data_IF_211179469793
#
_entry.id   IF_211179469793
#
_cell.length_a   1.000
_cell.length_b   1.000
_cell.length_c   1.000
_cell.angle_alpha   90.00
_cell.angle_beta   90.00
_cell.angle_gamma   90.00
#
_symmetry.space_group_name_H-M   'P 1'
#
loop_
_entity.id
_entity.type
_entity.pdbx_description
1 polymer ?
#
# COMPACT_ATOMS: atom_id res chain seq x y z
N UNK A 1 1.38 5.33 -14.50
CA UNK A 1 2.20 6.29 -14.46
C UNK A 1 3.07 7.40 -14.97
N UNK A 2 4.13 8.02 -14.41
CA UNK A 2 4.71 8.86 -15.32
C UNK A 2 5.44 8.36 -15.87
N UNK A 3 6.08 9.10 -17.27
CA UNK A 3 6.53 8.92 -18.15
C UNK A 3 8.11 8.38 -17.49
N UNK A 4 9.05 8.90 -17.03
CA UNK A 4 9.86 8.61 -15.76
C UNK A 4 9.89 6.98 -14.82
N UNK A 5 8.80 6.28 -15.27
CA UNK A 5 8.68 5.21 -14.22
C UNK A 5 8.14 5.64 -12.50
N UNK A 6 7.94 6.95 -12.31
CA UNK A 6 7.76 7.02 -11.51
C UNK A 6 6.20 7.19 -10.59
N UNK A 7 5.66 6.91 -9.58
CA UNK A 7 4.45 7.01 -9.05
C UNK A 7 3.98 8.37 -9.19
N UNK A 8 2.61 8.46 -9.31
CA UNK A 8 2.09 10.53 -9.82
C UNK A 8 2.05 10.88 -8.59
N UNK A 9 2.27 11.97 -8.33
CA UNK A 9 2.05 13.08 -7.05
C UNK A 9 1.08 13.20 -6.35
N UNK A 10 -0.26 13.18 -7.23
CA UNK A 10 -1.57 13.32 -6.46
C UNK A 10 -1.90 11.69 -5.78
N UNK A 11 -0.94 10.77 -6.44
CA UNK A 11 -1.27 9.37 -5.65
C UNK A 11 -0.70 9.50 -4.06
N UNK A 12 0.90 9.84 -4.32
CA UNK A 12 1.64 10.22 -3.22
C UNK A 12 1.01 11.32 -1.73
N UNK A 13 0.40 12.42 -2.53
CA UNK A 13 -0.41 13.20 -1.70
C UNK A 13 -1.83 12.56 -1.24
N UNK A 14 -2.44 11.91 -1.81
CA UNK A 14 -3.68 11.37 -1.50
C UNK A 14 -3.39 10.21 -0.07
N UNK A 15 -2.34 9.79 -0.41
CA UNK A 15 -2.10 8.14 0.24
C UNK A 15 -1.77 9.12 1.70
N UNK A 16 -0.92 10.21 1.80
CA UNK A 16 -0.20 11.19 2.65
C UNK A 16 -1.24 11.81 3.78
N UNK A 17 -2.09 12.17 3.20
CA UNK A 17 -3.45 12.83 3.47
C UNK A 17 -4.01 11.65 4.65
N UNK A 18 -4.33 10.42 4.17
CA UNK A 18 -5.34 9.02 5.21
C UNK A 18 -4.02 8.75 6.42
N UNK A 19 -4.35 9.35 7.17
CA UNK A 19 -3.96 9.25 8.71
C UNK A 19 -3.57 7.59 9.09
N UNK A 20 -4.58 6.41 8.78
CA UNK A 20 -3.98 5.50 8.36
C UNK A 20 -3.31 4.87 7.59
N UNK A 21 -3.06 5.31 6.35
CA UNK A 21 -1.70 4.79 5.63
C UNK A 21 -0.44 6.03 6.03
N UNK A 22 -0.44 7.39 6.52
CA UNK A 22 0.60 7.58 6.86
C UNK A 22 1.34 6.95 8.50
N UNK A 23 0.47 5.85 9.02
CA UNK A 23 1.01 5.04 10.15
C UNK A 23 1.89 4.14 9.29
N UNK A 24 1.97 3.34 8.37
CA UNK A 24 2.45 2.55 7.68
C UNK A 24 3.96 2.75 6.77
N UNK A 25 4.32 1.84 6.41
CA UNK A 25 5.95 2.04 5.20
C UNK A 25 5.53 2.21 4.12
N UNK A 26 5.69 3.32 3.82
CA UNK A 26 5.53 3.54 1.98
C UNK A 26 6.19 2.77 1.27
N UNK A 27 6.57 2.16 0.55
CA UNK A 27 7.38 2.16 -0.60
C UNK A 27 7.28 1.94 -2.31
N UNK A 28 8.03 2.27 -3.34
CA UNK A 28 7.58 2.31 -4.70
C UNK A 28 8.42 1.30 -5.17
N UNK A 29 8.02 0.38 -6.12
CA UNK A 29 8.54 -0.48 -6.70
C UNK A 29 8.00 -0.77 -8.06
N UNK A 30 8.30 -1.14 -9.56
CA UNK A 30 7.96 -1.21 -10.32
C UNK A 30 6.54 -0.05 -10.87
N UNK A 31 6.52 1.05 -10.87
CA UNK A 31 5.91 1.98 -11.05
C UNK A 31 4.47 2.22 -10.17
N UNK A 32 4.56 1.37 -9.31
CA UNK A 32 3.49 0.90 -8.41
C UNK A 32 3.46 1.80 -6.95
N UNK A 33 2.47 2.20 -6.16
CA UNK A 33 2.75 2.27 -4.35
C UNK A 33 2.30 1.72 -3.67
N UNK A 34 3.53 1.26 -2.93
CA UNK A 34 2.92 0.05 -1.48
C UNK A 34 3.25 0.21 -0.13
N UNK A 35 2.86 -0.34 0.31
CA UNK A 35 2.38 -0.49 1.85
C UNK A 35 2.67 -1.66 2.86
N UNK A 36 3.65 -1.28 3.69
CA UNK A 36 3.74 -2.54 4.68
C UNK A 36 4.16 -2.07 6.22
N UNK A 37 3.15 -2.83 6.96
CA UNK A 37 2.95 -3.37 8.48
C UNK A 37 4.09 -3.22 9.05
N UNK A 38 5.80 -3.34 8.27
CA UNK A 38 6.90 -3.15 8.60
C UNK A 38 7.81 -2.16 7.85
N UNK A 39 9.31 -2.08 9.17
CA UNK A 39 10.03 -0.86 8.33
C UNK A 39 11.37 -1.76 7.61
N UNK A 40 11.22 -3.18 7.78
CA UNK A 40 12.77 -4.00 7.78
C UNK A 40 12.45 -4.61 6.02
N UNK A 41 13.51 -4.67 5.83
CA UNK A 41 13.31 -5.43 4.78
C UNK A 41 12.96 -6.73 4.54
N UNK A 42 12.21 -7.34 3.09
CA UNK A 42 11.56 -8.54 2.80
C UNK A 42 9.95 -7.47 3.24
N UNK A 43 9.60 -6.35 3.12
CA UNK A 43 8.33 -5.90 3.44
C UNK A 43 7.28 -6.74 3.32
N UNK A 44 5.93 -7.00 4.07
CA UNK A 44 4.62 -7.21 4.09
C UNK A 44 4.47 -7.42 3.07
N UNK A 45 3.28 -8.37 1.91
CA UNK A 45 2.59 -8.38 0.71
C UNK A 45 1.13 -8.62 1.24
N UNK A 46 0.61 -8.18 2.19
CA UNK A 46 -0.81 -8.37 3.10
C UNK A 46 -1.72 -7.07 2.83
N UNK A 47 -1.13 -5.96 2.22
CA UNK A 47 -1.86 -4.94 1.95
C UNK A 47 -2.10 -4.83 0.40
N UNK A 48 -3.02 -4.19 -0.11
CA UNK A 48 -3.51 -3.67 -1.78
C UNK A 48 -2.66 -2.98 -1.55
N UNK A 49 -1.76 -2.45 -3.17
CA UNK A 49 -1.15 -1.43 -3.49
C UNK A 49 -1.50 -1.19 -4.61
N UNK A 50 -1.22 0.04 -5.36
CA UNK A 50 -1.99 0.86 -6.74
C UNK A 50 -1.06 1.29 -7.52
N UNK A 51 -1.49 0.81 -8.70
CA UNK A 51 -0.53 0.83 -10.05
C UNK A 51 -1.55 2.12 -10.38
N UNK A 52 -0.66 2.95 -11.01
CA UNK A 52 -1.30 4.49 -11.86
C UNK A 52 -1.50 3.95 -13.38
N UNK A 53 -2.49 4.01 -13.93
CA UNK A 53 -2.49 3.79 -15.58
C UNK A 53 -3.21 5.44 -15.77
N UNK A 54 -3.07 5.34 -17.33
CA UNK A 54 -3.48 6.31 -18.30
C UNK A 54 -4.29 7.05 -17.63
N UNK A 55 -5.66 7.10 -17.29
CA UNK A 55 -6.83 7.75 -17.08
C UNK A 55 -7.14 7.32 -15.78
N UNK A 56 -6.82 6.26 -15.11
CA UNK A 56 -7.13 5.45 -13.96
C UNK A 56 -6.18 5.11 -12.90
N UNK A 57 -6.64 4.40 -11.78
CA UNK A 57 -5.91 3.66 -10.91
C UNK A 57 -6.24 2.47 -11.08
N UNK A 58 -5.56 1.20 -10.84
CA UNK A 58 -5.79 0.07 -10.83
C UNK A 58 -5.21 -0.46 -8.96
N UNK A 59 -6.25 -1.21 -8.18
CA UNK A 59 -5.72 -1.82 -7.17
C UNK A 59 -5.59 -3.25 -6.60
N UNK A 60 -4.62 -3.64 -6.82
CA UNK A 60 -4.39 -5.16 -6.70
C UNK A 60 -3.33 -5.64 -5.28
N UNK A 61 -3.68 -7.14 -5.35
CA UNK A 61 -2.93 -7.19 -4.09
C UNK A 61 -4.24 -8.21 -3.20
N UNK A 62 -3.37 -8.92 -1.87
CA UNK A 62 -2.12 -9.34 -1.95
C UNK A 62 -1.33 -10.13 -2.63
N UNK A 63 -1.88 -10.74 -3.38
CA UNK A 63 -1.64 -11.43 -4.45
C UNK A 63 -1.42 -10.20 -5.61
N UNK A 64 -0.46 -10.47 -6.92
CA UNK A 64 -0.64 -10.28 -7.90
C UNK A 64 -1.64 -10.83 -8.89
N UNK A 65 -2.85 -11.48 -8.99
CA UNK A 65 -3.18 -12.53 -9.08
C UNK A 65 -4.77 -11.57 -8.82
N UNK A 66 -5.05 -10.91 -8.06
CA UNK A 66 -6.06 -10.28 -7.33
C UNK A 66 -6.05 -9.49 -7.57
N UNK A 67 -6.87 -8.32 -8.17
CA UNK A 67 -7.29 -7.26 -8.39
C UNK A 67 -8.81 -6.73 -8.58
N UNK A 68 -8.94 -5.77 -7.96
CA UNK A 68 -9.82 -5.17 -7.63
C UNK A 68 -10.67 -3.86 -8.48
N UNK A 69 -10.23 -3.87 -9.65
CA UNK A 69 -10.44 -3.04 -10.90
C UNK A 69 -9.87 -1.89 -10.84
N UNK A 70 -10.13 -0.95 -12.00
CA UNK A 70 -9.60 -0.04 -11.86
C UNK A 70 -10.58 1.19 -11.38
N UNK A 71 -10.09 2.02 -10.58
CA UNK A 71 -10.72 3.82 -10.26
C UNK A 71 -10.48 5.01 -11.03
N UNK A 72 -11.45 5.86 -10.89
CA UNK A 72 -10.91 7.01 -11.61
C UNK A 72 -10.16 7.95 -11.14
N UNK A 73 -9.92 8.01 -9.60
CA UNK A 73 -9.02 8.90 -8.66
C UNK A 73 -8.38 8.33 -7.86
N UNK A 74 -7.00 9.27 -7.27
CA UNK A 74 -6.27 8.55 -6.56
C UNK A 74 -6.74 8.52 -5.21
N UNK A 75 -8.11 9.27 -5.02
CA UNK A 75 -8.34 9.22 -3.77
C UNK A 75 -9.59 7.51 -3.04
N UNK A 76 -10.19 7.82 -5.01
CA UNK A 76 -11.10 6.25 -4.63
C UNK A 76 -9.68 4.97 -4.66
N UNK A 77 -8.61 4.88 -5.17
CA UNK A 77 -7.80 4.08 -4.95
C UNK A 77 -7.12 3.85 -3.23
N UNK A 78 -6.59 5.21 -2.78
CA UNK A 78 -6.51 5.27 -1.24
C UNK A 78 -7.69 4.39 -0.54
N UNK A 79 -8.71 4.95 -0.74
CA UNK A 79 -10.23 5.02 -0.23
C UNK A 79 -10.16 3.18 -0.28
N UNK A 80 -9.94 2.78 -1.03
CA UNK A 80 -10.33 1.22 -1.45
C UNK A 80 -9.20 0.22 -0.54
N UNK A 81 -7.67 0.83 -0.88
CA UNK A 81 -6.83 -0.12 0.24
C UNK A 81 -6.98 0.28 1.59
N UNK A 82 -7.59 1.55 2.19
CA UNK A 82 -7.71 1.85 3.47
C UNK A 82 -9.16 0.90 3.96
N UNK A 83 -10.31 0.13 3.14
CA UNK A 83 -11.08 -0.44 3.37
C UNK A 83 -11.30 -2.12 3.49
N UNK A 84 -9.81 -2.19 2.89
CA UNK A 84 -9.14 -3.85 2.61
C UNK A 84 -7.91 -4.01 3.39
N UNK A 85 -8.18 -2.57 4.53
CA UNK A 85 -6.43 -2.75 5.01
C UNK A 85 -7.03 -4.51 6.38
N UNK A 86 -5.98 -5.13 6.61
CA UNK A 86 -6.16 -6.15 7.49
C UNK A 86 -6.71 -5.56 9.06
N UNK A 87 -7.31 -6.36 9.45
CA UNK A 87 -7.14 -6.13 11.12
C UNK A 87 -6.41 -6.09 11.82
N UNK A 88 -6.70 -5.01 12.53
CA UNK A 88 -5.60 -4.78 13.43
C UNK A 88 -4.46 -3.83 12.70
N UNK A 89 -4.74 -3.66 11.74
CA UNK A 89 -3.44 -2.67 11.04
C UNK A 89 -3.24 -0.95 11.44
N UNK A 90 -2.38 -1.17 12.86
CA UNK A 90 -1.79 -0.31 13.23
C UNK A 90 0.20 0.11 12.84
N UNK A 91 0.54 1.03 13.64
CA UNK A 91 1.58 1.92 12.74
C UNK A 91 2.63 0.89 12.32
N UNK A 92 3.18 0.75 11.57
CA UNK A 92 4.36 -0.14 10.73
C UNK A 92 5.18 -0.44 12.44
N UNK A 93 5.15 -1.09 12.44
CA UNK A 93 6.34 -2.10 13.01
C UNK A 93 7.63 -1.83 12.78
N UNK A 94 8.80 -1.98 14.15
CA UNK A 94 9.99 -1.10 13.32
C UNK A 94 10.72 -2.83 13.27
N UNK A 95 11.25 -3.73 12.73
CA UNK A 95 11.39 -4.88 12.21
C UNK A 95 10.79 -5.31 10.92
N UNK A 96 12.00 -6.88 10.52
CA UNK A 96 10.86 -8.04 9.57
C UNK A 96 9.88 -8.28 9.83
N UNK A 97 9.07 -8.93 8.52
CA UNK A 97 7.67 -9.51 8.95
C UNK A 97 7.89 -10.82 9.96
N UNK A 98 9.27 -11.48 9.68
CA UNK A 98 9.57 -12.62 10.83
C UNK A 98 9.09 -12.14 12.54
N UNK A 99 9.83 -11.02 12.35
CA UNK A 99 9.58 -10.60 13.71
C UNK A 99 7.78 -9.68 14.01
N UNK A 100 7.43 -9.25 13.27
CA UNK A 100 6.12 -8.32 12.87
C UNK A 100 5.22 -9.91 13.27
N UNK A 101 5.45 -11.16 12.94
CA UNK A 101 4.67 -12.32 13.12
C UNK A 101 4.50 -12.52 14.19
N UNK A 102 6.02 -12.61 14.81
CA UNK A 102 6.28 -13.20 16.21
C UNK A 102 5.57 -12.41 16.90
N UNK A 103 5.85 -11.01 17.49
CA UNK A 103 4.83 -10.22 17.67
C UNK A 103 3.62 -10.39 18.37
N UNK A 104 3.00 -10.38 16.81
CA UNK A 104 1.60 -10.64 16.45
C UNK A 104 0.71 -12.30 17.54
N UNK A 105 1.71 -13.05 17.44
CA UNK A 105 1.75 -14.36 18.18
C UNK A 105 1.62 -14.96 19.36
N UNK A 106 2.23 -12.85 20.30
CA UNK A 106 1.76 -13.14 21.97
C UNK A 106 1.12 -11.89 22.06
N UNK A 107 0.01 -11.40 21.35
CA UNK A 107 -0.58 -10.46 21.35
C UNK A 107 -2.42 -11.42 20.98
#
# INVERSE_FOLDING_TARGET
>A
MRDDGRVRTELIDAAYAEPRLRELFPWTGMGELHFSRCTGQRWTWDILFIQPAREAYWVSGPSRSETLGPVATAAQAVAMVVQHLPEKCGPAFVGTPEELAAHEAIE
#
